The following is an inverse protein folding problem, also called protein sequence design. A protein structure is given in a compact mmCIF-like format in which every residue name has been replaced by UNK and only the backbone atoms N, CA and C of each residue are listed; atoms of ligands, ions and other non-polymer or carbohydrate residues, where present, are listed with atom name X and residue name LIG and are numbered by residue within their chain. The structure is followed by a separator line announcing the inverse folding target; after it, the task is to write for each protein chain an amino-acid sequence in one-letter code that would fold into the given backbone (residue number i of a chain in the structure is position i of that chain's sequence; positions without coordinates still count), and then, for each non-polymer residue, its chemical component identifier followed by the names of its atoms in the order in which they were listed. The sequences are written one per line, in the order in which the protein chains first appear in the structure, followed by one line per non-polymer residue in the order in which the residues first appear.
data_IF_278083558441
#
_entry.id   IF_278083558441
#
_cell.length_a   1.000
_cell.length_b   1.000
_cell.length_c   1.000
_cell.angle_alpha   90.00
_cell.angle_beta   90.00
_cell.angle_gamma   90.00
#
_symmetry.space_group_name_H-M   'P 1'
#
loop_
_entity.id
_entity.type
_entity.pdbx_description
1 polymer ?
#
# COMPACT_ATOMS: atom_id res chain seq x y z
N UNK A 1 -1.75 19.05 -20.31
CA UNK A 1 -0.58 18.86 -22.24
C UNK A 1 -0.78 18.01 -22.84
N UNK A 2 -0.41 18.64 -24.02
CA UNK A 2 -0.72 17.48 -25.50
C UNK A 2 0.80 16.95 -24.92
N UNK A 3 0.51 15.07 -25.46
CA UNK A 3 2.00 15.05 -25.24
C UNK A 3 2.59 14.23 -27.00
N UNK A 4 1.70 14.73 -28.12
CA UNK A 4 1.79 15.05 -29.24
C UNK A 4 1.28 13.28 -29.84
N UNK A 5 0.67 12.20 -28.59
CA UNK A 5 0.76 10.85 -29.52
C UNK A 5 -0.87 10.88 -29.94
N UNK A 6 -0.46 10.22 -30.86
CA UNK A 6 -1.76 9.49 -31.95
C UNK A 6 -3.00 9.21 -30.89
N UNK A 7 -4.06 9.64 -31.12
CA UNK A 7 -5.52 9.61 -30.53
C UNK A 7 -5.66 7.93 -30.51
N UNK A 8 -5.77 7.26 -31.74
CA UNK A 8 -6.12 6.22 -32.13
C UNK A 8 -5.02 5.21 -31.29
N UNK A 9 -4.16 5.27 -30.96
CA UNK A 9 -2.78 4.52 -30.28
C UNK A 9 -3.05 4.39 -28.34
N UNK A 10 -3.70 6.07 -28.09
CA UNK A 10 -3.90 6.23 -26.79
C UNK A 10 -5.18 5.14 -26.18
N UNK A 11 -6.38 5.31 -27.47
CA UNK A 11 -7.56 4.94 -27.14
C UNK A 11 -7.29 3.32 -27.21
N UNK A 12 -6.45 2.79 -27.83
CA UNK A 12 -6.12 1.10 -28.33
C UNK A 12 -5.09 0.97 -26.70
N UNK A 13 -4.33 1.33 -26.47
CA UNK A 13 -4.06 1.33 -25.00
C UNK A 13 -5.09 1.71 -23.59
N UNK A 14 -6.01 2.42 -23.80
CA UNK A 14 -6.75 2.73 -23.04
C UNK A 14 -7.72 1.24 -22.79
N UNK A 15 -8.32 1.04 -23.99
CA UNK A 15 -8.67 -0.60 -24.01
C UNK A 15 -7.88 -1.95 -23.50
N UNK A 16 -7.14 -2.12 -24.22
CA UNK A 16 -6.20 -2.80 -23.26
C UNK A 16 -6.29 -2.93 -21.78
N UNK A 17 -5.79 -1.83 -21.20
CA UNK A 17 -5.38 -1.57 -19.95
C UNK A 17 -7.26 -2.12 -18.97
N UNK A 18 -8.50 -1.38 -19.77
CA UNK A 18 -9.51 -1.90 -19.34
C UNK A 18 -9.81 -3.33 -19.41
N UNK A 19 -9.10 -4.08 -20.78
CA UNK A 19 -9.21 -5.32 -20.38
C UNK A 19 -8.86 -6.42 -19.14
N UNK A 20 -7.33 -5.41 -18.75
CA UNK A 20 -6.93 -6.33 -17.20
C UNK A 20 -7.47 -6.01 -16.32
N UNK A 21 -8.60 -5.06 -16.26
CA UNK A 21 -9.30 -5.45 -15.07
C UNK A 21 -10.56 -5.87 -15.21
N UNK A 22 -10.88 -6.66 -16.81
CA UNK A 22 -12.30 -7.32 -16.75
C UNK A 22 -11.99 -8.80 -16.83
N UNK A 23 -11.10 -9.25 -17.41
CA UNK A 23 -10.73 -10.01 -18.02
C UNK A 23 -9.35 -10.92 -17.65
N UNK A 24 -7.95 -9.77 -17.19
CA UNK A 24 -6.91 -9.92 -17.30
C UNK A 24 -6.08 -10.31 -15.41
N UNK A 25 -5.29 -10.14 -15.64
CA UNK A 25 -4.34 -10.25 -14.40
C UNK A 25 -5.18 -9.49 -13.03
N UNK A 26 -5.93 -8.14 -13.32
CA UNK A 26 -6.61 -8.27 -11.89
C UNK A 26 -8.32 -8.58 -11.93
N UNK A 27 -8.88 -9.03 -12.89
CA UNK A 27 -10.54 -8.96 -12.87
C UNK A 27 -10.80 -9.67 -11.57
N UNK A 28 -10.19 -10.41 -10.78
CA UNK A 28 -11.03 -10.56 -9.50
C UNK A 28 -10.76 -9.49 -8.53
N UNK A 29 -9.95 -8.49 -8.43
CA UNK A 29 -9.64 -7.46 -7.88
C UNK A 29 -10.67 -6.31 -7.55
N UNK A 30 -10.84 -6.13 -9.18
CA UNK A 30 -12.08 -4.97 -9.77
C UNK A 30 -13.37 -6.18 -9.89
N UNK A 31 -13.33 -7.32 -10.13
CA UNK A 31 -15.04 -7.50 -9.62
C UNK A 31 -16.19 -6.82 -8.89
N UNK A 32 -17.09 -6.87 -9.15
CA UNK A 32 -18.12 -5.73 -8.77
C UNK A 32 -18.25 -4.39 -8.28
N UNK A 33 -16.74 -3.99 -8.87
CA UNK A 33 -16.90 -2.64 -9.35
C UNK A 33 -17.89 -2.06 -9.38
N UNK A 34 -18.46 -0.56 -9.23
CA UNK A 34 -19.91 0.09 -9.68
C UNK A 34 -19.00 0.76 -11.24
N UNK A 35 -17.72 1.13 -11.19
CA UNK A 35 -17.19 1.96 -12.02
C UNK A 35 -16.47 1.28 -13.22
N UNK A 36 -16.32 1.60 -14.15
CA UNK A 36 -15.47 0.75 -15.01
C UNK A 36 -13.69 1.08 -14.95
N UNK A 37 -12.29 0.41 -15.14
CA UNK A 37 -11.28 0.93 -14.59
C UNK A 37 -10.64 0.31 -15.76
N UNK A 38 -9.37 0.92 -16.07
CA UNK A 38 -8.07 0.80 -16.50
C UNK A 38 -6.88 0.40 -15.78
N UNK A 39 -6.10 -0.40 -16.25
CA UNK A 39 -5.22 -1.25 -14.98
C UNK A 39 -3.69 -1.79 -15.68
N UNK A 40 -2.57 -2.02 -15.64
CA UNK A 40 -1.52 -2.53 -15.53
C UNK A 40 -0.23 -3.02 -14.24
N UNK A 41 -0.41 -4.22 -14.02
CA UNK A 41 0.11 -5.15 -12.90
C UNK A 41 1.57 -5.03 -13.43
N UNK A 42 2.33 -4.72 -12.71
CA UNK A 42 4.10 -4.51 -13.13
C UNK A 42 4.85 -5.53 -11.61
N UNK A 43 6.23 -6.22 -11.61
CA UNK A 43 7.07 -6.75 -11.07
C UNK A 43 8.24 -6.31 -11.34
N UNK A 44 8.70 -5.61 -10.44
CA UNK A 44 10.14 -5.47 -10.38
C UNK A 44 11.13 -6.50 -9.65
N UNK A 45 11.66 -7.14 -10.26
CA UNK A 45 13.10 -7.84 -9.80
C UNK A 45 13.98 -7.23 -8.88
N UNK A 46 14.03 -7.71 -7.43
CA UNK A 46 14.89 -6.96 -6.51
C UNK A 46 16.30 -7.83 -6.51
N UNK A 47 16.37 -8.96 -7.48
CA UNK A 47 17.68 -9.87 -7.02
C UNK A 47 17.50 -10.46 -8.37
N UNK A 48 19.03 -10.39 -9.12
CA UNK A 48 18.70 -10.94 -9.82
C UNK A 48 19.16 -12.95 -9.72
N UNK A 49 17.68 -13.69 -10.79
CA UNK A 49 17.74 -15.01 -10.45
C UNK A 49 18.24 -15.49 -11.83
N UNK A 50 18.85 -16.83 -11.56
CA UNK A 50 19.97 -17.54 -12.48
C UNK A 50 18.96 -18.07 -13.77
N UNK A 51 19.50 -18.70 -14.93
CA UNK A 51 18.53 -18.74 -15.86
C UNK A 51 17.72 -19.75 -16.40
N UNK A 52 18.51 -20.57 -15.37
CA UNK A 52 17.69 -21.67 -15.06
C UNK A 52 16.76 -22.17 -13.65
N UNK A 53 16.72 -21.39 -12.50
CA UNK A 53 16.04 -20.68 -11.09
C UNK A 53 14.44 -20.64 -11.60
N UNK A 54 13.73 -20.87 -10.92
CA UNK A 54 12.30 -20.51 -11.12
C UNK A 54 12.19 -19.25 -9.38
N UNK A 55 11.77 -18.68 -9.61
CA UNK A 55 11.73 -17.71 -8.86
C UNK A 55 10.33 -17.96 -7.38
N UNK A 56 11.04 -18.03 -6.11
CA UNK A 56 10.21 -18.22 -5.22
C UNK A 56 10.00 -17.73 -4.05
N UNK A 57 8.78 -16.57 -4.03
CA UNK A 57 9.08 -15.75 -2.27
C UNK A 57 9.34 -16.51 -1.58
N UNK A 58 8.64 -17.06 -1.19
CA UNK A 58 8.79 -18.23 0.14
C UNK A 58 10.55 -18.79 0.39
N UNK A 59 11.06 -19.01 0.04
CA UNK A 59 12.70 -19.53 -0.17
C UNK A 59 13.47 -17.74 0.18
N UNK A 60 13.39 -16.26 -0.41
CA UNK A 60 14.04 -15.28 -0.48
C UNK A 60 13.57 -14.70 0.59
N UNK A 61 14.74 -14.19 1.51
CA UNK A 61 14.50 -13.31 2.23
C UNK A 61 13.62 -11.97 1.99
N UNK A 62 12.85 -11.60 2.90
CA UNK A 62 11.56 -10.25 2.74
C UNK A 62 12.35 -9.38 1.95
N UNK A 63 13.71 -8.69 1.92
CA UNK A 63 14.25 -8.00 1.61
C UNK A 63 14.95 -7.73 0.24
N UNK A 64 14.84 -9.30 -0.68
CA UNK A 64 15.22 -10.03 -2.10
C UNK A 64 13.97 -10.11 -2.59
N UNK A 65 12.56 -9.92 -1.84
CA UNK A 65 11.00 -10.30 -2.79
C UNK A 65 11.28 -8.89 -4.08
N UNK A 66 10.68 -9.50 -5.10
CA UNK A 66 10.12 -8.50 -6.03
C UNK A 66 9.49 -7.55 -5.92
N UNK A 67 9.15 -6.39 -6.45
CA UNK A 67 8.31 -5.45 -6.08
C UNK A 67 7.36 -5.02 -6.43
N UNK A 68 6.01 -5.03 -6.08
CA UNK A 68 4.86 -5.32 -6.75
C UNK A 68 4.08 -3.94 -7.10
N UNK A 69 4.16 -3.59 -8.47
CA UNK A 69 3.66 -2.98 -8.98
C UNK A 69 2.26 -2.53 -9.82
N UNK A 70 1.73 -1.61 -9.56
CA UNK A 70 -0.06 -1.48 -10.51
C UNK A 70 0.14 0.33 -11.13
N UNK A 71 -0.46 0.64 -12.37
CA UNK A 71 -0.86 1.54 -12.64
C UNK A 71 -2.01 1.43 -13.07
N UNK A 72 -3.18 2.62 -13.11
CA UNK A 72 -4.62 2.43 -12.95
C UNK A 72 -5.10 3.76 -13.10
N UNK A 73 -6.33 4.20 -14.00
CA UNK A 73 -7.02 5.33 -14.15
C UNK A 73 -8.17 4.63 -13.64
N UNK A 74 -9.36 5.41 -13.21
CA UNK A 74 -10.69 5.42 -13.20
C UNK A 74 -11.38 6.69 -13.04
N UNK A 75 -12.56 6.67 -13.50
CA UNK A 75 -13.51 5.52 -14.25
C UNK A 75 -12.72 5.49 -16.08
N UNK A 76 -13.16 4.28 -16.68
CA UNK A 76 -12.42 4.44 -18.09
C UNK A 76 -13.08 5.46 -19.05
N UNK A 77 -14.12 5.77 -18.86
CA UNK A 77 -14.80 6.43 -20.02
C UNK A 77 -14.76 7.87 -19.92
N UNK A 78 -14.15 8.68 -18.61
CA UNK A 78 -13.64 9.69 -18.42
C UNK A 78 -12.94 9.70 -17.16
N UNK A 79 -11.66 9.56 -17.60
CA UNK A 79 -10.65 9.32 -15.76
C UNK A 79 -10.70 10.73 -15.02
N UNK A 80 -10.97 10.34 -14.15
CA UNK A 80 -10.89 11.71 -12.93
C UNK A 80 -10.01 11.15 -12.29
N UNK A 81 -9.46 9.77 -11.55
CA UNK A 81 -8.16 9.51 -10.97
C UNK A 81 -7.36 8.80 -11.89
N UNK A 82 -6.07 8.67 -11.80
CA UNK A 82 -4.79 7.67 -12.29
C UNK A 82 -3.69 7.91 -11.23
N UNK A 83 -3.21 6.77 -10.95
CA UNK A 83 -2.57 6.29 -9.86
C UNK A 83 -1.28 5.44 -10.39
N UNK A 84 -0.42 5.52 -9.42
CA UNK A 84 0.68 3.82 -9.04
C UNK A 84 0.90 3.77 -7.93
N UNK A 85 0.91 2.31 -7.60
CA UNK A 85 0.94 1.64 -6.50
C UNK A 85 2.67 1.33 -6.60
N UNK A 86 3.26 1.07 -5.76
CA UNK A 86 4.50 0.19 -5.55
C UNK A 86 4.51 -0.25 -4.36
N UNK A 87 4.50 -1.96 -3.88
CA UNK A 87 4.53 -2.15 -2.96
C UNK A 87 6.12 -2.98 -2.63
N UNK A 88 7.00 -2.68 -1.64
CA UNK A 88 7.83 -3.28 -1.92
C UNK A 88 8.04 -4.37 -1.07
N UNK A 89 8.64 -5.52 -1.78
CA UNK A 89 9.13 -6.43 -1.67
C UNK A 89 8.06 -7.71 -0.90
N UNK A 90 7.21 -7.65 -1.67
CA UNK A 90 6.13 -8.06 -1.90
C UNK A 90 5.11 -9.12 -3.07
N UNK A 91 6.30 -8.93 -3.94
CA UNK A 91 6.03 -10.24 -5.00
C UNK A 91 5.05 -9.10 -6.56
N UNK A 92 4.28 -10.33 -6.54
CA UNK A 92 3.52 -10.37 -7.86
C UNK A 92 2.08 -8.42 -7.62
N UNK A 93 1.98 -8.15 -8.71
CA UNK A 93 1.52 -6.59 -8.58
C UNK A 93 -0.40 -6.85 -8.60
N UNK A 94 -0.48 -7.95 -9.12
CA UNK A 94 -2.38 -8.49 -9.46
C UNK A 94 -2.82 -8.64 -7.47
N UNK A 95 -1.52 -9.28 -6.82
CA UNK A 95 -1.86 -9.81 -5.26
C UNK A 95 -1.42 -8.76 -4.32
N UNK A 96 -0.63 -7.70 -4.69
CA UNK A 96 -0.50 -7.12 -3.94
C UNK A 96 -0.56 -5.21 -3.93
N UNK A 97 -0.82 -4.64 -4.85
CA UNK A 97 -0.41 -3.51 -5.29
C UNK A 97 -1.79 -3.12 -6.11
N UNK A 98 -2.67 -4.07 -6.77
CA UNK A 98 -4.03 -4.04 -7.40
C UNK A 98 -4.71 -3.90 -6.56
N UNK A 99 -5.14 -4.90 -5.42
CA UNK A 99 -6.28 -4.47 -4.40
C UNK A 99 -5.98 -3.29 -3.68
N UNK A 100 -4.62 -2.74 -3.23
CA UNK A 100 -4.70 -1.01 -2.68
C UNK A 100 -5.08 -0.22 -3.92
N UNK A 101 -4.96 -0.72 -5.14
CA UNK A 101 -5.64 0.47 -6.22
C UNK A 101 -7.14 0.65 -6.24
N UNK A 102 -7.74 -0.39 -6.37
CA UNK A 102 -8.82 -0.82 -6.04
C UNK A 102 -9.40 0.21 -5.07
N UNK A 103 -9.21 0.00 -3.26
CA UNK A 103 -9.29 0.43 -2.57
C UNK A 103 -9.16 2.05 -2.25
N UNK A 104 -8.52 2.40 -3.02
CA UNK A 104 -7.99 4.19 -3.42
C UNK A 104 -9.23 4.48 -4.41
N UNK A 105 -9.24 4.07 -5.38
CA UNK A 105 -10.63 4.72 -6.41
C UNK A 105 -11.98 4.04 -5.35
N UNK A 106 -12.24 3.23 -4.79
CA UNK A 106 -13.78 3.14 -3.63
C UNK A 106 -13.96 3.87 -3.10
N UNK A 107 -12.53 4.62 -2.46
CA UNK A 107 -12.34 5.71 -1.41
C UNK A 107 -12.70 6.95 -2.37
N UNK A 108 -11.92 7.30 -3.05
CA UNK A 108 -11.83 8.42 -4.19
C UNK A 108 -13.09 8.76 -4.65
N UNK A 109 -13.54 7.64 -5.45
CA UNK A 109 -14.88 7.54 -6.78
C UNK A 109 -16.41 7.90 -5.89
N UNK A 110 -16.16 7.26 -5.08
CA UNK A 110 -17.35 6.50 -3.69
C UNK A 110 -17.59 6.98 -2.60
N UNK A 111 -16.95 7.50 -1.97
CA UNK A 111 -16.64 7.50 -0.76
C UNK A 111 -16.81 6.63 0.04
N UNK A 112 -16.31 5.21 -0.05
CA UNK A 112 -16.20 4.24 0.69
C UNK A 112 -14.96 3.83 1.31
N UNK A 113 -14.66 3.32 2.47
CA UNK A 113 -14.14 3.14 3.41
C UNK A 113 -13.81 1.18 3.45
N UNK A 114 -13.05 0.39 3.20
CA UNK A 114 -12.71 -0.90 3.69
C UNK A 114 -13.41 -1.27 4.99
N UNK A 115 -14.53 -2.03 4.45
CA UNK A 115 -14.41 -2.95 6.04
C UNK A 115 -13.58 -2.68 7.01
N UNK A 116 -13.82 -3.32 8.34
CA UNK A 116 -13.37 -3.91 9.33
C UNK A 116 -12.68 -5.50 9.10
N UNK A 117 -13.74 -6.52 8.19
CA UNK A 117 -13.26 -7.56 8.18
C UNK A 117 -11.96 -7.44 6.59
N UNK A 118 -12.30 -6.93 6.05
CA UNK A 118 -11.56 -6.01 4.53
C UNK A 118 -9.81 -6.23 5.25
N UNK A 119 -9.76 -4.85 6.14
CA UNK A 119 -8.48 -4.60 6.90
C UNK A 119 -7.60 -5.59 7.58
N UNK A 120 -8.82 -6.29 8.30
CA UNK A 120 -7.88 -7.30 8.98
C UNK A 120 -7.31 -8.53 7.72
N UNK A 121 -8.21 -8.90 6.75
CA UNK A 121 -7.32 -9.80 5.58
C UNK A 121 -6.45 -8.80 4.68
N UNK A 122 -6.21 -7.73 4.81
CA UNK A 122 -5.06 -6.91 3.77
C UNK A 122 -4.00 -6.88 4.91
N UNK A 123 -4.15 -6.86 5.88
CA UNK A 123 -3.17 -7.12 7.60
C UNK A 123 -2.43 -8.35 7.28
N UNK A 124 -3.15 -9.70 7.06
CA UNK A 124 -2.61 -11.16 6.58
C UNK A 124 -2.10 -11.11 5.12
N UNK A 125 -2.31 -10.23 4.37
CA UNK A 125 -1.60 -10.67 3.20
C UNK A 125 -2.71 -11.21 2.30
N UNK A 126 -3.82 -11.36 2.47
CA UNK A 126 -5.32 -12.00 1.86
C UNK A 126 -6.24 -10.98 1.38
N UNK A 127 -5.46 -9.90 0.97
CA UNK A 127 -6.53 -8.57 0.28
C UNK A 127 -6.52 -9.18 -1.19
N UNK A 128 -8.23 -9.40 -1.76
CA UNK A 128 -8.06 -9.26 -2.85
C UNK A 128 -9.58 -8.50 -3.47
N UNK A 129 -10.74 -8.37 -3.62
CA UNK A 129 -11.87 -8.03 -4.29
C UNK A 129 -12.14 -7.93 -2.52
N UNK A 130 -12.65 -6.33 -2.32
CA UNK A 130 -13.08 -6.08 -1.11
C UNK A 130 -14.23 -6.96 -0.71
N UNK A 131 -13.86 -7.26 0.95
CA UNK A 131 -14.99 -7.87 1.45
C UNK A 131 -15.59 -7.45 2.98
N UNK A 132 -17.11 -8.13 2.82
CA UNK A 132 -18.01 -7.38 3.91
C UNK A 132 -18.32 -6.22 3.64
N UNK A 133 -19.07 -5.38 4.69
CA UNK A 133 -19.79 -4.17 4.27
C UNK A 133 -18.94 -3.09 4.61
N UNK A 134 -18.45 -2.01 3.29
CA UNK A 134 -18.07 -1.21 2.92
C UNK A 134 -18.42 -0.19 4.24
N UNK A 135 -18.01 1.04 4.37
CA UNK A 135 -18.19 1.75 5.62
C UNK A 135 -18.28 3.37 4.91
N UNK A 136 -18.91 4.19 5.15
CA UNK A 136 -18.84 5.75 4.33
C UNK A 136 -17.71 6.44 4.68
N UNK A 137 -16.65 7.08 4.21
CA UNK A 137 -15.52 7.67 4.74
C UNK A 137 -16.22 8.74 5.79
N UNK A 138 -16.99 9.30 5.47
CA UNK A 138 -17.32 10.37 6.73
C UNK A 138 -17.12 9.49 7.71
N UNK A 139 -17.88 8.64 8.06
CA UNK A 139 -18.15 7.87 9.23
C UNK A 139 -16.54 7.28 10.01
N UNK A 140 -15.38 7.40 9.07
CA UNK A 140 -14.66 6.63 9.58
C UNK A 140 -13.55 7.41 10.28
N UNK A 141 -13.13 7.84 11.33
CA UNK A 141 -12.03 9.16 12.06
C UNK A 141 -11.05 9.16 11.30
N UNK A 142 -10.55 10.31 10.28
CA UNK A 142 -9.22 10.45 10.03
C UNK A 142 -7.83 10.13 11.17
N UNK A 143 -7.42 9.18 11.34
CA UNK A 143 -6.18 9.25 12.23
C UNK A 143 -5.08 9.44 11.21
N UNK A 144 -4.80 10.61 11.57
CA UNK A 144 -3.01 11.38 11.04
C UNK A 144 -2.52 10.07 11.60
N UNK A 145 -1.92 9.94 9.80
CA UNK A 145 -0.27 9.02 10.14
C UNK A 145 0.42 9.95 10.89
N UNK A 146 0.82 9.98 12.03
CA UNK A 146 2.21 10.52 12.18
C UNK A 146 3.13 11.03 10.96
N UNK A 147 3.31 12.44 10.53
CA UNK A 147 4.77 12.40 9.55
C UNK A 147 5.70 11.60 10.08
N UNK A 148 6.34 10.59 9.48
CA UNK A 148 7.49 9.72 10.15
C UNK A 148 8.81 11.30 10.19
N UNK A 149 8.67 12.61 9.06
CA UNK A 149 9.60 13.28 9.17
C UNK A 149 9.45 14.20 10.42
N UNK A 150 8.19 14.39 10.90
CA UNK A 150 7.88 14.80 12.34
C UNK A 150 7.93 14.23 13.31
N UNK A 151 9.13 13.62 13.75
CA UNK A 151 9.28 13.03 15.05
C UNK A 151 9.23 14.01 16.11
N UNK A 152 7.95 14.02 17.40
CA UNK A 152 8.79 14.88 18.16
C UNK A 152 9.98 14.55 18.84
N UNK A 153 10.60 15.31 19.56
CA UNK A 153 11.77 14.81 20.24
C UNK A 153 11.07 14.17 21.39
N UNK A 154 12.23 12.91 21.06
CA UNK A 154 11.95 11.76 22.39
C UNK A 154 12.05 12.49 23.63
N UNK A 155 10.82 12.48 24.44
CA UNK A 155 11.01 13.42 25.72
C UNK A 155 12.46 13.07 26.92
N UNK A 156 12.89 13.63 26.49
CA UNK A 156 14.48 13.70 27.16
C UNK A 156 14.07 13.49 28.70
N UNK A 157 14.78 12.13 28.99
CA UNK A 157 14.55 11.55 30.50
C UNK A 157 15.18 12.34 31.42
N UNK A 158 14.21 13.33 32.05
CA UNK A 158 14.31 13.97 33.46
C UNK A 158 15.34 13.15 34.03
N UNK A 159 16.79 13.48 34.55
CA UNK A 159 17.53 13.18 34.96
C UNK A 159 17.49 13.58 36.52
N UNK A 160 16.36 12.53 37.13
CA UNK A 160 15.87 13.34 38.64
C UNK A 160 17.21 13.29 39.54
N UNK A 161 18.12 14.40 39.65
CA UNK A 161 19.33 14.09 40.70
C UNK A 161 18.87 13.48 42.19
N UNK A 162 19.53 12.61 42.53
CA UNK A 162 19.47 12.36 44.20
C UNK A 162 20.35 12.48 44.90
N UNK A 163 19.67 13.47 45.24
CA UNK A 163 20.54 14.37 46.39
C UNK A 163 20.87 13.07 47.51
N UNK A 164 21.95 12.43 47.47
CA UNK A 164 22.47 11.89 49.03
C UNK A 164 22.92 12.53 49.53
N UNK A 165 22.72 13.42 50.56
CA UNK A 165 23.03 13.75 52.16
C UNK A 165 23.74 12.87 52.67
N UNK A 166 25.45 12.86 52.37
CA UNK A 166 26.05 11.91 53.24
C UNK A 166 26.35 13.06 54.49
N UNK A 167 25.85 12.12 55.69
CA UNK A 167 26.11 12.09 56.71
C UNK A 167 27.27 11.22 57.57
N UNK A 168 28.02 12.23 57.72
CA UNK A 168 29.67 11.44 58.02
C UNK A 168 29.20 11.88 60.17
N UNK A 169 29.30 10.38 60.17
CA UNK A 169 29.49 10.21 61.72
C UNK A 169 30.89 9.58 62.24
N UNK A 170 31.90 10.59 62.86
CA UNK A 170 32.89 10.04 63.51
C UNK A 170 32.65 9.85 64.52
N UNK A 171 33.41 8.49 65.14
CA UNK A 171 33.74 7.62 65.94
C UNK A 171 35.02 7.64 66.70
N UNK A 172 35.93 8.00 67.27
CA UNK A 172 36.97 7.42 67.41
C UNK A 172 37.30 5.98 68.82
N UNK A 173 38.61 5.82 68.57
CA UNK A 173 39.44 5.34 70.29
C UNK A 173 38.97 3.71 69.76
N UNK A 174 39.96 2.88 69.93
CA UNK A 174 41.31 2.65 70.72
C UNK A 174 41.61 1.33 69.50
#
# INVERSE_FOLDING_TARGET
VDLGFAKSHVDLIKEAMVGVTVEGTSRFVFAGAPYSSGGKTGTAQAVTIGQQDKYDADKLAEAQRDHSLYIAFAPAEAPQVALAVIVENAGFGSAHAAPIARRVFDYLLLGLYPSEEDIAAARKGLASTPIGQQRLASDVPLVRVADPTNNPPEPTASVAATSKASVATATAAE
#
